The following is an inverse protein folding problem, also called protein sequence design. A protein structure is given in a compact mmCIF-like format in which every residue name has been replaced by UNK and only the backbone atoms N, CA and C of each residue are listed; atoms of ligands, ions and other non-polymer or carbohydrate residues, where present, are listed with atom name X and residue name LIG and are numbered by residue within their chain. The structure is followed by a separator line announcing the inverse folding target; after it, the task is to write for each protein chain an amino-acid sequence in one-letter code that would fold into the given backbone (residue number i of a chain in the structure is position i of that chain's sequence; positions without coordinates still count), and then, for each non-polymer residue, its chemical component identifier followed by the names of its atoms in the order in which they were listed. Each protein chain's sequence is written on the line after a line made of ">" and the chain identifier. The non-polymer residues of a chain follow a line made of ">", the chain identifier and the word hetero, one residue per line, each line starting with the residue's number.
data_IF_634999191908
#
_entry.id   IF_634999191908
#
_cell.length_a   1.000
_cell.length_b   1.000
_cell.length_c   1.000
_cell.angle_alpha   90.00
_cell.angle_beta   90.00
_cell.angle_gamma   90.00
#
_symmetry.space_group_name_H-M   'P 1'
#
loop_
_entity.id
_entity.type
_entity.pdbx_description
1 polymer ?
#
# COMPACT_ATOMS: atom_id res chain seq x y z
N UNK A 1 -50.56 30.50 -8.90
CA UNK A 1 -50.01 29.23 -9.25
C UNK A 1 -50.77 28.14 -9.68
N UNK A 2 -50.44 27.42 -9.86
CA UNK A 2 -51.15 25.88 -10.42
C UNK A 2 -50.13 25.04 -9.58
N UNK A 3 -51.46 24.07 -8.90
CA UNK A 3 -50.75 22.97 -7.97
C UNK A 3 -49.89 21.90 -8.32
N UNK A 4 -49.95 21.74 -9.58
CA UNK A 4 -49.46 20.64 -10.37
C UNK A 4 -47.73 21.27 -10.59
N UNK A 5 -47.30 22.80 -10.86
CA UNK A 5 -46.28 23.61 -11.15
C UNK A 5 -45.41 24.09 -9.37
N UNK A 6 -46.57 23.92 -8.63
CA UNK A 6 -45.88 23.81 -7.37
C UNK A 6 -45.29 22.46 -7.09
N UNK A 7 -46.20 21.48 -7.22
CA UNK A 7 -45.30 19.86 -6.88
C UNK A 7 -44.23 20.00 -7.86
N UNK A 8 -43.93 20.68 -8.47
CA UNK A 8 -42.99 20.09 -9.35
C UNK A 8 -41.53 20.80 -9.02
N UNK A 9 -41.78 21.70 -8.92
CA UNK A 9 -41.27 22.87 -8.03
C UNK A 9 -40.45 22.24 -6.72
N UNK A 10 -41.55 21.72 -5.97
CA UNK A 10 -41.06 20.98 -4.95
C UNK A 10 -40.48 19.36 -4.99
N UNK A 11 -40.67 18.91 -5.78
CA UNK A 11 -40.27 17.87 -6.03
C UNK A 11 -38.42 18.21 -6.76
N UNK A 12 -38.46 18.79 -7.82
CA UNK A 12 -36.62 19.64 -7.93
C UNK A 12 -36.00 19.98 -6.73
N UNK A 13 -36.66 20.98 -6.03
CA UNK A 13 -35.66 20.89 -4.57
C UNK A 13 -35.53 20.24 -3.87
N UNK A 14 -36.57 18.78 -3.67
CA UNK A 14 -35.93 17.94 -2.99
C UNK A 14 -34.96 17.14 -3.56
N UNK A 15 -35.15 16.77 -4.85
CA UNK A 15 -34.20 15.99 -5.41
C UNK A 15 -33.03 16.56 -5.54
N UNK A 16 -32.36 17.72 -5.20
CA UNK A 16 -31.46 18.87 -5.18
C UNK A 16 -31.12 18.51 -3.81
N UNK A 17 -31.83 18.28 -3.05
CA UNK A 17 -31.45 18.36 -0.82
C UNK A 17 -30.74 16.62 -1.38
N UNK A 18 -31.46 15.66 -2.00
CA UNK A 18 -31.19 14.37 -2.22
C UNK A 18 -29.51 14.82 -2.73
N UNK A 19 -28.93 15.15 -3.48
CA UNK A 19 -28.00 15.36 -4.61
C UNK A 19 -27.13 15.92 -3.63
N UNK A 20 -27.67 16.83 -2.87
CA UNK A 20 -26.41 17.55 -1.84
C UNK A 20 -26.41 16.79 -0.88
N UNK A 21 -27.26 16.08 -0.42
CA UNK A 21 -26.44 14.99 1.27
C UNK A 21 -26.34 14.03 1.00
N UNK A 22 -25.91 13.57 -0.26
CA UNK A 22 -24.90 12.43 -0.91
C UNK A 22 -23.86 12.60 -1.04
N UNK A 23 -22.96 14.13 -1.02
CA UNK A 23 -22.17 14.34 -0.90
C UNK A 23 -20.86 13.95 0.04
N UNK A 24 -19.81 13.82 -0.23
CA UNK A 24 -19.14 13.22 1.02
C UNK A 24 -18.04 14.81 1.26
N UNK A 25 -18.02 14.43 2.72
CA UNK A 25 -17.27 15.77 2.96
C UNK A 25 -15.82 14.81 3.73
N UNK A 26 -14.69 15.02 3.41
CA UNK A 26 -13.29 14.86 3.60
C UNK A 26 -12.58 15.85 4.92
N UNK A 27 -12.50 15.17 6.44
CA UNK A 27 -12.14 16.05 7.55
C UNK A 27 -10.61 15.36 7.32
N UNK A 28 -9.70 16.08 7.28
CA UNK A 28 -7.83 15.93 7.32
C UNK A 28 -7.15 16.34 8.74
N UNK A 29 -7.05 14.95 9.72
CA UNK A 29 -6.70 15.20 10.94
C UNK A 29 -5.20 14.67 10.75
N UNK A 30 -3.89 15.92 10.88
CA UNK A 30 -2.32 16.01 11.33
C UNK A 30 -1.88 14.27 12.26
N UNK A 31 -1.19 13.43 11.51
CA UNK A 31 -1.25 12.20 12.11
C UNK A 31 0.51 12.03 12.13
N UNK A 32 0.67 11.54 13.78
CA UNK A 32 2.33 11.69 14.12
C UNK A 32 2.99 11.10 13.21
N UNK A 33 4.38 11.44 12.51
CA UNK A 33 5.04 10.68 11.85
C UNK A 33 5.98 9.69 11.78
N UNK A 34 6.11 9.61 12.97
CA UNK A 34 7.05 8.57 13.91
C UNK A 34 6.21 7.52 13.77
N UNK A 35 4.92 7.76 14.04
CA UNK A 35 3.76 6.39 14.52
C UNK A 35 3.30 5.83 12.95
N UNK A 36 3.49 6.92 11.49
CA UNK A 36 3.23 6.63 10.43
C UNK A 36 4.33 6.02 9.75
N UNK A 37 5.81 6.22 10.23
CA UNK A 37 6.42 5.61 9.85
C UNK A 37 6.58 3.94 10.44
N UNK A 38 6.36 4.00 11.56
CA UNK A 38 6.05 2.54 12.43
C UNK A 38 5.12 1.68 11.89
N UNK A 39 4.08 2.51 11.42
CA UNK A 39 2.94 1.54 10.43
C UNK A 39 3.83 1.07 8.92
N UNK A 40 4.38 2.02 8.52
CA UNK A 40 5.37 1.39 7.01
C UNK A 40 5.72 0.66 7.40
N UNK A 41 7.06 0.69 8.37
CA UNK A 41 8.07 -0.44 8.22
C UNK A 41 7.38 -1.73 9.08
N UNK A 42 6.29 -1.41 9.63
CA UNK A 42 5.53 -3.19 9.70
C UNK A 42 4.64 -3.48 8.79
N UNK A 43 4.10 -2.47 7.92
CA UNK A 43 3.56 -3.71 6.66
C UNK A 43 4.79 -3.82 5.67
N UNK A 44 5.92 -3.13 5.43
CA UNK A 44 7.07 -3.98 4.71
C UNK A 44 8.20 -5.20 5.26
N UNK A 45 7.71 -5.07 6.35
CA UNK A 45 8.80 -5.98 7.52
C UNK A 45 8.74 -7.09 6.83
N UNK A 46 7.32 -8.14 6.42
CA UNK A 46 7.33 -9.65 5.48
C UNK A 46 8.19 -9.66 4.85
N UNK A 47 8.31 -8.42 3.48
CA UNK A 47 9.51 -8.32 2.33
C UNK A 47 10.89 -8.58 2.62
N UNK A 48 11.12 -7.22 3.92
CA UNK A 48 12.48 -7.26 4.00
C UNK A 48 12.81 -8.72 4.94
N UNK A 49 12.38 -9.27 5.30
CA UNK A 49 12.56 -10.47 6.39
C UNK A 49 12.56 -11.70 5.06
N UNK A 50 11.94 -11.35 3.88
CA UNK A 50 12.21 -12.76 2.65
C UNK A 50 13.22 -12.51 2.05
N UNK A 51 13.19 -11.02 1.68
CA UNK A 51 14.75 -10.48 1.09
C UNK A 51 16.17 -11.48 1.74
N UNK A 52 16.41 -11.43 2.82
CA UNK A 52 17.20 -11.51 3.68
C UNK A 52 17.68 -12.57 3.80
N UNK A 53 16.51 -14.02 3.41
CA UNK A 53 16.51 -15.59 3.18
C UNK A 53 16.85 -15.69 2.26
N UNK A 54 16.56 -14.96 0.96
CA UNK A 54 17.18 -15.68 -0.45
C UNK A 54 18.46 -15.92 -0.50
N UNK A 55 18.67 -16.19 -1.61
CA UNK A 55 20.22 -17.09 -2.05
C UNK A 55 20.95 -17.07 -3.36
N UNK A 56 21.62 -16.99 -3.86
CA UNK A 56 21.82 -17.11 -5.10
C UNK A 56 21.65 -18.34 -5.97
N UNK A 57 21.24 -18.40 -6.76
CA UNK A 57 21.47 -19.51 -7.77
C UNK A 57 22.16 -20.28 -8.26
N UNK A 58 21.98 -21.21 -9.04
CA UNK A 58 23.14 -21.45 -9.89
C UNK A 58 23.23 -20.53 -11.22
N UNK A 59 21.94 -19.69 -11.76
CA UNK A 59 21.65 -18.89 -12.89
C UNK A 59 22.19 -17.30 -12.51
N UNK A 60 22.65 -17.05 -12.99
CA UNK A 60 23.33 -15.75 -13.12
C UNK A 60 21.55 -14.27 -13.08
N UNK A 61 21.98 -13.55 -11.77
CA UNK A 61 20.83 -13.07 -11.67
C UNK A 61 19.56 -13.36 -10.86
N UNK A 62 19.35 -14.15 -10.60
CA UNK A 62 18.12 -15.33 -9.96
C UNK A 62 18.67 -15.65 -8.43
N UNK A 63 17.33 -15.48 -8.16
CA UNK A 63 17.70 -15.90 -6.05
C UNK A 63 16.95 -17.10 -6.03
N UNK A 64 17.47 -18.05 -5.49
CA UNK A 64 16.58 -19.27 -4.56
C UNK A 64 15.50 -18.72 -3.90
N UNK A 65 14.45 -18.96 -3.78
CA UNK A 65 13.30 -18.93 -2.56
C UNK A 65 14.03 -19.58 -1.12
N UNK A 66 13.62 -19.20 0.00
CA UNK A 66 13.48 -19.76 0.91
C UNK A 66 12.33 -21.57 1.30
N UNK A 67 13.25 -22.20 1.80
CA UNK A 67 11.97 -23.52 1.66
C UNK A 67 10.43 -23.60 2.60
N UNK A 68 10.28 -22.52 3.03
CA UNK A 68 8.63 -21.89 3.30
C UNK A 68 7.36 -21.58 2.25
N UNK A 69 8.38 -21.35 0.97
CA UNK A 69 7.85 -20.72 -0.01
C UNK A 69 8.28 -21.12 -1.51
N UNK A 70 7.07 -21.81 -2.06
CA UNK A 70 6.63 -22.28 -3.16
C UNK A 70 5.97 -22.09 -3.97
N UNK A 71 5.66 -20.96 -3.71
CA UNK A 71 4.08 -20.84 -4.69
C UNK A 71 3.60 -19.18 -4.20
N UNK A 72 2.73 -18.31 -5.23
CA UNK A 72 2.18 -17.20 -4.72
C UNK A 72 1.35 -17.11 -3.70
N UNK A 73 0.75 -18.32 -3.19
CA UNK A 73 0.01 -18.67 -2.07
C UNK A 73 0.43 -18.34 -0.29
N UNK A 74 1.94 -19.28 -0.32
CA UNK A 74 2.48 -18.81 0.08
C UNK A 74 3.61 -17.58 0.64
N UNK A 75 3.67 -16.65 -0.57
CA UNK A 75 4.06 -15.95 0.00
C UNK A 75 3.61 -14.61 0.10
N UNK A 76 2.01 -14.77 -0.39
CA UNK A 76 0.88 -13.58 0.07
C UNK A 76 0.25 -13.78 1.33
N UNK A 77 0.51 -14.92 2.38
CA UNK A 77 0.53 -15.38 3.20
C UNK A 77 1.21 -14.79 4.21
N UNK A 78 2.25 -14.79 3.96
CA UNK A 78 3.57 -13.96 4.69
C UNK A 78 3.34 -12.53 5.39
N UNK A 79 2.27 -11.73 4.03
CA UNK A 79 2.00 -10.78 4.42
C UNK A 79 0.72 -10.43 5.04
N UNK A 80 -0.16 -11.40 5.74
CA UNK A 80 -1.39 -11.87 6.14
C UNK A 80 -1.46 -10.64 7.59
N UNK A 81 -2.65 -9.65 8.03
CA UNK A 81 -2.27 -8.83 9.34
C UNK A 81 -1.14 -7.74 9.10
N UNK A 82 -0.56 -7.64 7.86
CA UNK A 82 0.25 -6.19 7.42
C UNK A 82 -0.32 -5.57 6.29
N UNK A 83 -0.70 -5.66 5.15
CA UNK A 83 -1.25 -5.96 3.82
C UNK A 83 -2.45 -6.17 3.64
N UNK A 84 -2.97 -5.18 2.12
CA UNK A 84 -4.19 -6.09 1.59
C UNK A 84 -3.11 -7.25 0.78
N UNK A 85 -4.37 -8.67 0.40
CA UNK A 85 -3.67 -9.21 -0.51
C UNK A 85 -2.99 -9.08 -1.91
N UNK A 86 -3.85 -7.66 -2.76
CA UNK A 86 -3.74 -7.58 -3.45
C UNK A 86 -2.17 -6.96 -3.62
N UNK A 87 -1.66 -5.97 -2.55
CA UNK A 87 -0.82 -5.22 -3.01
C UNK A 87 0.60 -6.50 -2.58
N UNK A 88 0.32 -7.57 -1.87
CA UNK A 88 0.96 -8.61 -2.04
C UNK A 88 1.35 -9.63 -2.85
N UNK A 89 0.13 -9.91 -3.92
CA UNK A 89 0.48 -10.43 -5.11
C UNK A 89 0.73 -9.45 -6.26
N UNK A 90 0.96 -8.08 -6.06
CA UNK A 90 1.72 -7.07 -6.68
C UNK A 90 2.69 -7.09 -6.75
N UNK A 91 3.52 -7.79 -5.55
CA UNK A 91 5.23 -7.75 -5.32
C UNK A 91 5.44 -8.95 -5.66
N UNK A 92 4.37 -10.16 -5.67
CA UNK A 92 5.10 -11.48 -6.18
C UNK A 92 5.08 -11.35 -7.81
N UNK A 93 3.94 -10.93 -8.94
CA UNK A 93 4.00 -10.33 -10.06
C UNK A 93 5.43 -9.49 -10.40
N UNK A 94 5.92 -9.15 -9.52
CA UNK A 94 6.85 -7.92 -9.73
C UNK A 94 8.37 -8.38 -9.46
N UNK A 95 7.99 -9.37 -8.50
CA UNK A 95 9.53 -9.99 -7.93
C UNK A 95 9.96 -11.55 -8.78
N UNK A 96 9.02 -11.86 -8.69
CA UNK A 96 8.52 -14.04 -9.22
C UNK A 96 9.07 -14.06 -11.13
N UNK A 97 10.26 -14.60 -10.97
CA UNK A 97 10.24 -15.53 -12.88
C UNK A 97 10.01 -17.10 -12.42
N UNK A 98 9.65 -17.22 -13.27
CA UNK A 98 9.65 -18.62 -14.01
C UNK A 98 10.88 -19.01 -15.26
N UNK A 99 11.70 -20.07 -14.42
CA UNK A 99 12.88 -20.22 -15.44
C UNK A 99 13.20 -22.24 -15.29
N UNK A 100 13.00 -22.96 -16.49
CA UNK A 100 12.68 -24.37 -16.32
C UNK A 100 11.91 -24.85 -15.49
N UNK A 101 10.55 -24.29 -14.64
CA UNK A 101 9.47 -24.88 -14.79
C UNK A 101 9.85 -24.64 -13.07
N UNK A 102 10.37 -23.45 -12.49
CA UNK A 102 11.45 -23.72 -11.24
C UNK A 102 10.96 -22.45 -10.97
N UNK A 103 10.48 -21.55 -9.99
CA UNK A 103 10.40 -19.99 -9.71
C UNK A 103 11.67 -19.34 -8.69
N UNK A 104 12.20 -18.73 -9.41
CA UNK A 104 12.94 -17.65 -8.03
C UNK A 104 12.59 -15.99 -8.25
N UNK A 105 13.06 -15.38 -7.47
CA UNK A 105 13.34 -14.02 -7.42
C UNK A 105 13.99 -13.13 -8.99
N UNK A 106 14.26 -12.42 -9.14
CA UNK A 106 14.83 -11.49 -10.15
C UNK A 106 15.36 -10.98 -9.16
N UNK A 107 17.05 -10.86 -9.38
CA UNK A 107 18.03 -10.44 -8.32
C UNK A 107 18.26 -8.67 -8.92
N UNK A 108 17.82 -8.52 -9.90
CA UNK A 108 17.45 -6.99 -10.54
C UNK A 108 16.68 -6.03 -10.55
N UNK A 109 15.40 -7.02 -9.55
CA UNK A 109 14.22 -6.29 -9.24
C UNK A 109 14.74 -5.79 -8.05
N UNK A 110 13.51 -4.97 -7.90
CA UNK A 110 13.60 -4.02 -6.77
C UNK A 110 12.48 -2.79 -6.38
N UNK A 111 11.81 -3.67 -4.83
CA UNK A 111 10.87 -2.97 -4.72
C UNK A 111 10.93 -1.87 -3.09
N UNK A 112 11.12 -0.55 -3.69
CA UNK A 112 11.44 0.42 -3.02
C UNK A 112 10.00 0.54 -1.34
N UNK A 113 10.71 0.48 -0.65
CA UNK A 113 10.57 0.96 0.70
C UNK A 113 10.75 1.65 1.94
N UNK A 114 10.03 1.85 2.88
CA UNK A 114 10.38 2.78 4.49
C UNK A 114 12.11 2.32 4.55
N UNK A 115 12.30 1.03 4.57
CA UNK A 115 13.89 0.80 4.74
C UNK A 115 14.96 1.35 4.38
N UNK A 116 14.67 1.51 2.93
CA UNK A 116 15.76 2.20 1.59
C UNK A 116 16.33 3.40 2.42
N UNK A 117 17.46 3.70 2.30
CA UNK A 117 18.58 4.58 2.98
C UNK A 117 18.20 5.88 2.55
N UNK A 118 17.44 6.57 3.57
CA UNK A 118 16.98 8.14 2.73
C UNK A 118 15.72 8.27 2.34
N UNK A 119 15.00 7.43 2.84
CA UNK A 119 13.69 7.11 2.53
C UNK A 119 12.88 7.87 3.89
N UNK A 120 11.75 8.48 3.70
CA UNK A 120 11.01 9.49 4.43
C UNK A 120 9.60 9.97 4.96
N UNK A 121 9.11 9.77 5.67
CA UNK A 121 7.82 10.36 5.85
C UNK A 121 8.11 11.33 5.60
N UNK A 122 7.18 12.14 4.39
CA UNK A 122 6.80 13.83 4.05
C UNK A 122 5.67 14.16 4.99
N UNK A 123 4.67 13.40 4.93
CA UNK A 123 2.82 13.73 5.79
C UNK A 123 2.28 12.69 6.05
N UNK A 124 1.72 12.54 7.23
CA UNK A 124 0.65 11.88 7.75
C UNK A 124 -0.75 12.67 8.10
N UNK A 125 -1.67 11.84 7.39
CA UNK A 125 -3.10 12.34 8.26
C UNK A 125 -3.83 11.24 8.27
N UNK A 126 -4.93 11.32 8.96
CA UNK A 126 -6.07 10.47 9.01
C UNK A 126 -7.32 11.11 8.34
N UNK A 127 -7.56 10.58 6.96
CA UNK A 127 -8.87 10.98 6.35
C UNK A 127 -10.36 10.10 6.82
N UNK A 128 -10.70 10.73 7.20
CA UNK A 128 -12.25 10.20 7.50
C UNK A 128 -12.96 11.04 6.64
N UNK A 129 -14.10 9.88 6.01
CA UNK A 129 -15.01 10.17 4.67
C UNK A 129 -16.56 10.03 5.70
N UNK A 130 -17.14 11.33 5.54
CA UNK A 130 -18.69 10.76 6.01
C UNK A 130 -19.77 11.62 4.89
N UNK A 131 -20.87 11.46 4.90
CA UNK A 131 -21.84 12.46 4.29
C UNK A 131 -21.91 13.67 4.69
N UNK A 132 -22.54 14.16 4.35
CA UNK A 132 -22.58 15.87 4.79
C UNK A 132 -24.41 15.26 5.21
N UNK A 133 -25.00 14.78 5.17
CA UNK A 133 -26.38 14.25 5.97
C UNK A 133 -25.95 13.58 7.31
N UNK A 134 -25.05 12.63 7.44
CA UNK A 134 -24.25 12.39 8.82
C UNK A 134 -23.97 13.06 9.63
N UNK A 135 -22.70 14.25 8.74
CA UNK A 135 -22.63 15.28 9.65
C UNK A 135 -23.50 16.19 10.54
N UNK A 136 -24.42 16.67 9.67
CA UNK A 136 -25.33 17.58 10.02
C UNK A 136 -26.34 16.69 11.07
N UNK A 137 -26.72 15.61 10.91
CA UNK A 137 -27.53 14.87 11.67
C UNK A 137 -26.54 14.28 13.14
N UNK A 138 -25.53 14.78 13.12
CA UNK A 138 -24.37 14.00 14.08
C UNK A 138 -24.77 12.54 14.46
N UNK A 139 -24.93 11.92 13.21
CA UNK A 139 -24.93 10.56 13.32
C UNK A 139 -23.57 9.84 13.31
N UNK A 140 -23.66 8.89 14.07
CA UNK A 140 -22.19 7.69 13.81
C UNK A 140 -22.43 6.98 12.75
N UNK A 141 -22.64 7.47 11.87
CA UNK A 141 -22.80 6.43 10.66
C UNK A 141 -21.36 6.40 10.35
N UNK A 142 -20.73 5.11 10.04
CA UNK A 142 -19.11 4.73 9.69
C UNK A 142 -18.72 5.77 9.22
N UNK A 143 -17.63 6.02 9.67
CA UNK A 143 -16.70 6.78 9.08
C UNK A 143 -15.70 5.80 8.67
N UNK A 144 -15.63 6.03 7.15
CA UNK A 144 -13.91 5.37 6.24
C UNK A 144 -12.98 6.11 6.88
N UNK A 145 -12.41 5.31 8.13
CA UNK A 145 -11.21 5.99 8.57
C UNK A 145 -9.76 5.59 7.75
N UNK A 146 -8.84 6.31 7.44
CA UNK A 146 -7.94 5.98 6.76
C UNK A 146 -6.51 6.53 6.75
N UNK A 147 -5.65 6.03 7.09
CA UNK A 147 -4.52 6.73 7.58
C UNK A 147 -3.75 6.71 6.13
N UNK A 148 -3.49 8.25 5.77
CA UNK A 148 -2.75 8.46 4.47
C UNK A 148 -0.99 8.89 5.22
N UNK A 149 -0.63 8.30 4.50
CA UNK A 149 0.98 8.42 4.26
C UNK A 149 1.71 8.95 2.96
N UNK A 150 2.32 9.75 2.89
CA UNK A 150 2.98 10.20 2.07
C UNK A 150 4.75 10.01 2.14
N UNK A 151 5.33 9.20 1.17
CA UNK A 151 6.79 8.84 1.64
C UNK A 151 7.42 9.53 0.38
N UNK A 152 8.62 9.79 0.56
CA UNK A 152 9.84 10.02 -0.12
C UNK A 152 10.70 8.94 0.01
N UNK A 153 10.66 7.93 -1.57
CA UNK A 153 11.88 7.24 -1.59
C UNK A 153 12.93 6.85 -2.07
N UNK A 154 13.84 7.13 -1.60
CA UNK A 154 15.44 7.00 -2.49
C UNK A 154 15.93 6.02 -3.07
N UNK A 155 15.83 5.84 -4.42
CA UNK A 155 15.81 4.94 -5.22
C UNK A 155 17.28 5.23 -5.50
N UNK A 156 18.02 4.54 -6.55
CA UNK A 156 19.22 4.07 -6.95
C UNK A 156 19.47 5.76 -7.94
N UNK A 157 18.34 6.22 -8.42
CA UNK A 157 17.84 7.37 -9.40
C UNK A 157 16.83 8.33 -9.04
N UNK A 158 15.64 8.85 -9.06
CA UNK A 158 15.09 10.30 -9.15
C UNK A 158 14.18 9.85 -7.95
N UNK A 159 14.51 11.26 -6.76
CA UNK A 159 13.64 10.69 -5.63
C UNK A 159 11.97 10.49 -6.14
N UNK A 160 11.56 9.19 -5.51
CA UNK A 160 9.71 9.00 -6.00
C UNK A 160 9.33 8.78 -4.40
N UNK A 161 8.06 9.70 -4.83
CA UNK A 161 7.13 10.40 -4.12
C UNK A 161 5.65 8.76 -3.88
N UNK A 162 5.55 8.40 -3.28
CA UNK A 162 4.47 7.78 -3.09
C UNK A 162 3.74 8.19 -2.24
N UNK A 163 2.42 7.98 -2.15
CA UNK A 163 1.03 7.94 -0.92
C UNK A 163 0.98 6.23 -0.68
N UNK A 164 0.94 6.11 0.45
CA UNK A 164 -0.08 5.00 1.11
C UNK A 164 -1.32 4.80 1.98
N UNK A 165 -2.40 4.21 1.93
CA UNK A 165 -3.42 4.09 2.47
C UNK A 165 -3.26 3.07 3.45
N UNK A 166 -3.62 3.33 4.39
CA UNK A 166 -4.35 2.33 5.35
C UNK A 166 -5.11 2.29 6.50
N UNK A 167 -5.62 1.18 6.36
CA UNK A 167 -7.05 1.06 6.86
C UNK A 167 -6.74 -0.13 8.63
N UNK A 168 -7.87 0.32 9.10
CA UNK A 168 -7.86 -0.66 10.68
C UNK A 168 -8.17 -2.02 10.17
N UNK A 169 -7.72 -2.84 10.10
CA UNK A 169 -8.62 -4.33 10.62
C UNK A 169 -9.36 -4.68 11.90
N UNK A 170 -9.98 -5.84 12.40
CA UNK A 170 -10.78 -5.90 13.17
C UNK A 170 -10.06 -5.87 14.34
N UNK A 171 -8.90 -5.58 14.69
CA UNK A 171 -7.90 -5.96 16.03
C UNK A 171 -7.49 -4.02 16.52
N UNK A 172 -8.04 -3.23 15.13
CA UNK A 172 -7.75 -1.70 15.30
C UNK A 172 -6.45 -1.36 15.25
N UNK A 173 -5.57 -2.46 14.38
CA UNK A 173 -4.20 -2.24 14.08
C UNK A 173 -4.37 -1.62 12.30
N UNK A 174 -3.05 -0.74 11.52
CA UNK A 174 -3.19 -0.64 10.59
C UNK A 174 -2.78 -1.62 9.62
N UNK A 175 -3.29 -1.69 8.65
CA UNK A 175 -2.63 -2.59 7.18
C UNK A 175 -3.07 -1.73 6.61
N UNK A 176 -1.66 -2.14 5.12
CA UNK A 176 -1.48 -1.06 3.96
C UNK A 176 -2.44 -1.78 3.07
N UNK A 177 -3.68 -1.15 2.90
CA UNK A 177 -4.96 -1.06 1.92
C UNK A 177 -4.91 -0.98 0.63
N UNK A 178 -3.59 0.05 0.23
CA UNK A 178 -3.20 0.25 -1.40
C UNK A 178 -1.88 1.24 -1.39
N UNK A 179 -1.21 1.44 -2.67
CA UNK A 179 -0.42 2.27 -2.57
C UNK A 179 -0.25 3.34 -4.16
N UNK A 180 -0.42 4.25 -4.27
CA UNK A 180 -0.07 5.06 -5.35
C UNK A 180 1.31 5.84 -5.62
N UNK A 181 1.69 5.30 -6.96
CA UNK A 181 3.44 5.68 -7.06
C UNK A 181 4.13 4.33 -7.06
N UNK A 182 3.53 3.20 -7.08
CA UNK A 182 4.10 1.99 -6.68
C UNK A 182 4.93 1.79 -8.46
N UNK A 183 6.20 2.19 -8.11
CA UNK A 183 6.92 1.60 -9.85
C UNK A 183 8.33 1.32 -9.51
N UNK A 184 7.98 -0.96 -9.84
CA UNK A 184 9.37 -1.54 -9.32
C UNK A 184 10.72 -1.07 -10.09
N UNK A 185 11.60 -0.81 -9.28
CA UNK A 185 13.03 -0.08 -9.96
C UNK A 185 13.66 -1.44 -10.50
N UNK A 186 13.95 -2.09 -11.85
CA UNK A 186 14.57 -2.52 -12.77
C UNK A 186 15.50 -1.82 -12.44
N UNK A 187 16.85 -2.89 -12.01
CA UNK A 187 18.08 -2.30 -12.19
C UNK A 187 18.77 -3.18 -13.02
N UNK A 188 20.07 -2.32 -13.68
CA UNK A 188 20.79 -2.94 -14.48
C UNK A 188 21.67 -4.05 -13.95
N UNK A 189 22.19 -3.92 -12.85
CA UNK A 189 22.98 -4.57 -11.97
C UNK A 189 22.95 -5.40 -11.02
N UNK A 190 22.86 -6.67 -10.66
CA UNK A 190 22.64 -7.06 -9.37
C UNK A 190 22.99 -6.38 -8.39
N UNK A 191 24.66 -5.67 -8.02
CA UNK A 191 24.97 -5.10 -7.07
C UNK A 191 24.66 -3.91 -6.87
N UNK A 192 23.70 -3.08 -7.73
CA UNK A 192 22.90 -1.64 -7.88
C UNK A 192 21.75 -2.31 -7.22
N UNK A 193 21.45 -3.45 -6.07
CA UNK A 193 20.69 -3.34 -5.53
C UNK A 193 20.37 -3.31 -4.26
N UNK A 194 20.15 -2.90 -3.40
CA UNK A 194 19.62 -2.24 -2.23
C UNK A 194 19.73 -4.04 -1.11
N UNK A 195 19.39 -4.83 -1.91
CA UNK A 195 19.11 -6.08 -1.30
C UNK A 195 20.34 -6.84 -1.25
N UNK A 196 21.36 -7.00 -2.32
CA UNK A 196 22.33 -7.17 -2.53
C UNK A 196 23.00 -7.73 -1.13
N UNK A 197 23.48 -7.04 -0.28
CA UNK A 197 24.45 -7.42 0.77
C UNK A 197 23.76 -8.22 1.94
N UNK A 198 21.71 -8.63 1.64
CA UNK A 198 21.27 -9.69 2.20
C UNK A 198 21.39 -11.17 2.04
N UNK A 199 21.61 -11.16 0.54
CA UNK A 199 21.76 -11.96 -0.11
C UNK A 199 22.98 -13.51 0.42
N UNK A 200 22.86 -14.10 0.90
CA UNK A 200 23.58 -15.41 1.25
C UNK A 200 24.45 -16.23 -0.32
N UNK A 201 25.88 -16.11 -0.06
CA UNK A 201 26.24 -17.23 -1.18
C UNK A 201 26.12 -18.65 -0.62
N UNK A 202 26.15 -19.27 -1.89
CA UNK A 202 26.29 -20.64 -1.62
C UNK A 202 27.47 -20.86 -1.13
N UNK A 203 27.65 -22.10 0.11
CA UNK A 203 29.46 -22.02 0.70
C UNK A 203 29.59 -23.69 -0.01
#
# INVERSE_FOLDING_TARGET
>A
MNVKEAIKRAAAIFMIFIEITSINISEKTDFEKDHARAALEEAYRPLEEFVRELSFSEYEALLKLPDGIKCEEDFVEMFEGHMDDSNARGFYEDLFVEKNGKIYVDAKEYIPSIYTEGSRVKKAYIREKQTIMNRLLKRDSKKTEELVVKVELQTSGPTNNRTEYFVKDDSGKWILDHANGLSLCGLVNVSDNPWSESWKQEK
#
